data_IF_174470848382
#
_entry.id   IF_174470848382
#
_cell.length_a   1.000
_cell.length_b   1.000
_cell.length_c   1.000
_cell.angle_alpha   90.00
_cell.angle_beta   90.00
_cell.angle_gamma   90.00
#
_symmetry.space_group_name_H-M   'P 1'
#
loop_
_entity.id
_entity.type
_entity.pdbx_description
1 polymer ?
#
# COMPACT_ATOMS: atom_id res chain seq x y z
N UNK A 1 24.08 48.89 16.30
CA UNK A 1 24.19 47.92 16.58
C UNK A 1 22.46 47.16 16.10
N UNK A 2 22.51 46.00 15.10
CA UNK A 2 21.22 45.88 14.70
C UNK A 2 21.19 45.70 13.52
N UNK A 3 21.87 44.53 12.69
CA UNK A 3 21.30 43.77 11.90
C UNK A 3 20.72 42.78 11.55
N UNK A 4 19.15 43.10 11.15
CA UNK A 4 17.86 41.61 10.29
C UNK A 4 18.70 41.57 9.31
N UNK A 5 18.90 39.79 9.03
CA UNK A 5 19.42 39.36 8.23
C UNK A 5 18.49 38.69 7.60
N UNK A 6 17.63 39.43 6.63
CA UNK A 6 16.33 38.24 5.70
C UNK A 6 16.96 37.26 5.03
N UNK A 7 16.68 35.76 5.25
CA UNK A 7 17.34 34.64 4.51
C UNK A 7 15.77 34.69 3.41
N UNK A 8 16.51 34.74 2.35
CA UNK A 8 15.46 34.77 0.56
C UNK A 8 15.64 33.15 1.51
N UNK A 9 14.49 32.67 1.21
CA UNK A 9 14.45 30.86 0.78
C UNK A 9 14.15 30.94 -0.86
N UNK A 10 15.23 30.87 -1.72
CA UNK A 10 14.93 30.38 -3.03
C UNK A 10 14.71 29.07 -3.42
N UNK A 11 13.56 28.92 -3.61
CA UNK A 11 12.86 27.75 -4.20
C UNK A 11 13.21 27.65 -5.24
N UNK A 12 14.34 26.31 -5.67
CA UNK A 12 15.13 25.93 -6.70
C UNK A 12 13.80 25.20 -7.58
N UNK A 13 13.03 24.90 -8.73
CA UNK A 13 12.80 23.86 -8.67
C UNK A 13 13.58 22.75 -9.40
N UNK A 14 14.27 21.75 -8.78
CA UNK A 14 15.00 20.73 -8.77
C UNK A 14 14.59 20.16 -10.62
N UNK A 15 15.96 20.03 -11.24
CA UNK A 15 15.61 19.93 -12.86
C UNK A 15 15.65 18.22 -12.87
N UNK A 16 14.90 17.39 -13.72
CA UNK A 16 14.69 16.25 -13.51
C UNK A 16 15.86 15.35 -13.80
N UNK A 17 17.23 15.84 -13.93
CA UNK A 17 18.19 15.15 -13.57
C UNK A 17 18.76 14.86 -12.41
N UNK A 18 18.62 16.16 -11.67
CA UNK A 18 18.87 16.10 -9.97
C UNK A 18 17.82 15.53 -9.37
N UNK A 19 16.37 15.20 -9.51
CA UNK A 19 15.42 13.96 -8.55
C UNK A 19 15.64 12.83 -9.36
N UNK A 20 16.20 12.25 -10.69
CA UNK A 20 16.47 10.97 -10.81
C UNK A 20 17.52 10.46 -10.27
N UNK A 21 18.87 11.63 -9.90
CA UNK A 21 20.40 11.43 -9.14
C UNK A 21 19.69 11.27 -7.60
N UNK A 22 18.75 12.14 -6.84
CA UNK A 22 18.18 11.79 -6.15
C UNK A 22 17.74 10.72 -5.33
N UNK A 23 16.66 10.16 -6.47
CA UNK A 23 16.08 8.93 -6.38
C UNK A 23 16.85 7.50 -6.32
N UNK A 24 18.19 7.71 -6.96
CA UNK A 24 19.27 6.58 -7.12
C UNK A 24 19.97 6.46 -5.97
N UNK A 25 20.40 7.65 -5.32
CA UNK A 25 20.87 7.80 -3.61
C UNK A 25 19.76 6.90 -2.73
N UNK A 26 18.98 7.35 -3.19
CA UNK A 26 17.76 7.50 -1.38
C UNK A 26 17.87 5.32 -1.72
N UNK A 27 17.71 4.90 -2.68
CA UNK A 27 17.33 3.53 -2.78
C UNK A 27 18.62 2.53 -2.92
N UNK A 28 19.48 2.97 -2.81
CA UNK A 28 20.80 1.71 -2.74
C UNK A 28 21.35 1.94 -1.13
N UNK A 29 20.41 1.70 -0.33
CA UNK A 29 21.25 1.21 1.12
C UNK A 29 21.82 0.34 0.96
N UNK A 30 23.46 0.10 1.44
CA UNK A 30 23.71 -1.51 1.48
C UNK A 30 23.07 -2.10 2.01
N UNK A 31 22.73 -3.38 1.13
CA UNK A 31 22.44 -4.49 2.17
C UNK A 31 21.09 -4.90 1.34
N UNK A 32 20.04 -3.98 0.96
CA UNK A 32 18.69 -4.41 0.39
C UNK A 32 18.84 -5.25 -0.51
N UNK A 33 17.90 -6.30 -0.82
CA UNK A 33 18.12 -7.17 -2.10
C UNK A 33 17.57 -6.39 -3.49
N UNK A 34 18.28 -6.71 -5.00
CA UNK A 34 18.35 -5.75 -5.76
C UNK A 34 17.81 -6.88 -7.33
N UNK A 35 16.23 -5.96 -7.76
CA UNK A 35 16.40 -7.08 -9.07
C UNK A 35 16.93 -6.20 -10.03
N UNK A 36 17.96 -6.89 -10.62
CA UNK A 36 18.12 -6.87 -12.22
C UNK A 36 17.23 -6.60 -12.78
N UNK A 37 17.02 -5.49 -13.63
CA UNK A 37 15.92 -4.86 -14.35
C UNK A 37 16.46 -4.33 -15.37
N UNK A 38 16.05 -4.57 -17.21
CA UNK A 38 17.05 -3.41 -17.85
C UNK A 38 17.11 -2.20 -18.32
N UNK A 39 16.35 -1.44 -17.17
CA UNK A 39 16.34 0.22 -16.88
C UNK A 39 17.00 0.46 -15.69
N UNK A 40 16.82 -0.10 -14.60
CA UNK A 40 16.98 0.09 -13.68
C UNK A 40 17.39 -1.12 -12.64
N UNK A 41 18.75 -0.94 -12.00
CA UNK A 41 18.64 -1.57 -10.60
C UNK A 41 17.59 -1.27 -9.24
N UNK A 42 16.20 -1.72 -9.19
CA UNK A 42 15.33 -1.78 -7.93
C UNK A 42 14.11 -2.25 -7.75
N UNK A 43 13.92 -2.46 -6.78
CA UNK A 43 12.97 -3.18 -6.32
C UNK A 43 11.89 -2.76 -6.83
N UNK A 44 10.91 -3.48 -7.61
CA UNK A 44 9.34 -3.59 -7.82
C UNK A 44 8.73 -2.70 -7.03
N UNK A 45 7.50 -2.24 -7.30
CA UNK A 45 6.55 -0.83 -5.94
C UNK A 45 5.62 -1.81 -5.86
N UNK A 46 5.42 -1.69 -4.47
CA UNK A 46 4.21 -2.77 -3.83
C UNK A 46 3.09 -2.71 -5.09
N UNK A 47 2.19 -1.51 -5.80
CA UNK A 47 1.39 -1.88 -6.89
C UNK A 47 1.67 -2.84 -8.07
N UNK A 48 3.21 -2.53 -8.15
CA UNK A 48 3.78 -3.37 -9.69
C UNK A 48 3.20 -4.27 -9.22
N UNK A 49 3.92 -5.12 -8.16
CA UNK A 49 4.09 -6.64 -8.08
C UNK A 49 2.52 -6.91 -7.51
N UNK A 50 1.61 -6.62 -7.06
CA UNK A 50 0.56 -7.42 -6.99
C UNK A 50 -0.58 -6.83 -8.49
N UNK A 51 -0.19 -6.36 -9.22
CA UNK A 51 -0.29 -6.58 -10.53
C UNK A 51 -0.15 -7.32 -11.53
N UNK A 52 1.23 -7.74 -11.59
CA UNK A 52 1.80 -8.54 -11.95
C UNK A 52 1.50 -9.96 -11.58
N UNK A 53 1.71 -10.03 -10.63
CA UNK A 53 0.96 -11.31 -9.53
C UNK A 53 -0.30 -11.72 -10.00
N UNK A 54 -1.40 -10.51 -10.00
CA UNK A 54 -2.70 -11.06 -10.43
C UNK A 54 -2.94 -11.06 -11.62
N UNK A 55 -2.29 -10.25 -12.50
CA UNK A 55 -2.19 -10.77 -14.16
C UNK A 55 -1.51 -12.27 -14.73
N UNK A 56 -0.57 -12.63 -14.01
CA UNK A 56 -0.14 -13.83 -14.03
C UNK A 56 -1.02 -14.77 -14.07
N UNK A 57 -2.34 -15.21 -12.87
CA UNK A 57 -3.30 -15.69 -13.09
C UNK A 57 -4.78 -15.47 -13.70
N UNK A 58 -4.96 -14.01 -13.95
CA UNK A 58 -6.21 -13.83 -14.27
C UNK A 58 -6.32 -13.52 -15.41
N UNK A 59 -5.03 -13.46 -16.28
CA UNK A 59 -5.06 -12.53 -17.65
C UNK A 59 -5.24 -11.13 -17.38
N UNK A 60 -5.96 -10.92 -18.30
CA UNK A 60 -6.79 -9.35 -18.26
C UNK A 60 -7.55 -8.94 -17.04
N UNK A 61 -7.99 -9.62 -16.86
CA UNK A 61 -9.83 -9.34 -16.43
C UNK A 61 -9.96 -9.80 -14.65
N UNK A 62 -9.95 -9.53 -14.15
CA UNK A 62 -10.61 -10.19 -12.53
C UNK A 62 -12.20 -10.12 -12.58
N UNK A 63 -12.60 -11.02 -12.36
CA UNK A 63 -13.81 -11.16 -11.31
C UNK A 63 -14.35 -9.78 -10.41
N UNK A 64 -13.26 -10.49 -9.15
CA UNK A 64 -13.45 -9.95 -7.74
C UNK A 64 -12.39 -9.56 -7.61
N UNK A 65 -12.13 -8.27 -7.33
CA UNK A 65 -11.06 -7.66 -6.50
C UNK A 65 -11.01 -7.46 -5.36
N UNK A 66 -10.43 -8.21 -4.50
CA UNK A 66 -10.81 -8.00 -2.39
C UNK A 66 -9.87 -6.70 -1.99
N UNK A 67 -9.93 -6.25 -1.07
CA UNK A 67 -9.07 -5.37 -0.60
C UNK A 67 -9.38 -4.60 1.03
N UNK A 68 -8.96 -4.41 1.81
CA UNK A 68 -9.16 -3.73 2.99
C UNK A 68 -9.79 -2.22 2.27
N UNK A 69 -10.45 -1.57 3.05
CA UNK A 69 -10.95 -0.19 2.32
C UNK A 69 -10.03 0.89 2.42
N UNK A 70 -8.55 1.20 3.53
CA UNK A 70 -7.55 1.86 3.42
C UNK A 70 -6.97 1.83 2.25
N UNK A 71 -6.88 0.37 1.60
CA UNK A 71 -6.42 0.31 0.36
C UNK A 71 -7.09 0.72 -0.99
N UNK A 72 -8.18 1.02 -0.71
CA UNK A 72 -9.13 1.64 -1.60
C UNK A 72 -7.94 2.86 -2.71
N UNK A 73 -7.70 3.84 -1.84
CA UNK A 73 -7.23 4.90 -2.32
C UNK A 73 -5.31 4.81 -1.44
N UNK A 74 -4.10 5.56 -2.11
CA UNK A 74 -3.92 5.49 -3.73
C UNK A 74 -3.98 3.91 -4.41
N UNK A 75 -3.73 2.93 -3.02
CA UNK A 75 -3.51 1.46 -3.67
C UNK A 75 -3.69 0.74 -4.81
N UNK A 76 -5.75 0.51 -4.76
CA UNK A 76 -5.90 0.18 -5.32
C UNK A 76 -6.09 1.06 -6.97
N UNK A 77 -6.88 1.91 -6.66
CA UNK A 77 -6.41 2.72 -7.90
C UNK A 77 -5.37 2.87 -8.64
N UNK A 78 -4.44 2.72 -8.41
CA UNK A 78 -2.83 2.96 -8.83
C UNK A 78 -3.03 1.18 -9.49
N UNK A 79 -3.07 0.06 -8.84
CA UNK A 79 -3.20 -1.51 -9.37
C UNK A 79 -3.97 -0.75 -10.66
N UNK A 80 -5.45 -0.56 -10.61
CA UNK A 80 -6.26 -0.95 -11.87
C UNK A 80 -5.83 -0.12 -12.71
N UNK A 81 -5.70 0.89 -13.20
CA UNK A 81 -4.92 2.21 -13.88
C UNK A 81 -3.56 1.65 -14.40
N UNK A 82 -2.58 1.13 -13.61
CA UNK A 82 -1.59 0.03 -14.42
C UNK A 82 -1.77 -1.31 -15.27
N UNK A 83 -2.35 -1.77 -14.26
CA UNK A 83 -2.97 -3.12 -15.03
C UNK A 83 -3.98 -2.71 -16.46
N UNK A 84 -4.70 -1.94 -16.00
CA UNK A 84 -5.53 -1.26 -17.46
C UNK A 84 -4.75 -1.02 -18.59
N UNK A 85 -3.80 -0.07 -18.03
CA UNK A 85 -2.58 0.52 -18.93
C UNK A 85 -2.02 -0.91 -20.00
N UNK A 86 -1.47 -1.39 -18.89
CA UNK A 86 -0.84 -2.93 -19.66
C UNK A 86 -1.49 -3.69 -20.31
N UNK A 87 -2.75 -3.92 -20.15
CA UNK A 87 -3.56 -4.80 -21.03
C UNK A 87 -4.43 -4.39 -21.82
N UNK A 88 -4.57 -2.78 -22.87
CA UNK A 88 -5.59 -2.48 -22.70
C UNK A 88 -6.42 -2.13 -22.99
N UNK A 89 -7.39 -2.24 -21.89
CA UNK A 89 -8.20 -2.34 -21.51
C UNK A 89 -9.38 -1.50 -20.75
N UNK A 90 -10.15 -1.41 -20.60
CA UNK A 90 -10.91 -0.43 -19.65
C UNK A 90 -11.90 -0.70 -18.55
N UNK A 91 -11.97 -2.36 -18.43
CA UNK A 91 -12.23 -2.74 -17.27
C UNK A 91 -11.58 -4.21 -16.52
N UNK A 92 -10.70 -3.88 -15.89
CA UNK A 92 -9.65 -5.18 -15.29
C UNK A 92 -9.63 -5.44 -14.48
N UNK A 93 -11.25 -5.35 -13.38
CA UNK A 93 -12.16 -5.84 -12.37
C UNK A 93 -13.91 -5.60 -12.53
N UNK A 94 -14.51 -6.38 -12.59
CA UNK A 94 -15.84 -6.44 -12.40
C UNK A 94 -16.40 -6.00 -11.44
N UNK A 95 -16.04 -6.43 -10.01
CA UNK A 95 -16.41 -6.13 -8.94
C UNK A 95 -15.44 -5.99 -7.56
N UNK A 96 -15.66 -5.01 -7.05
CA UNK A 96 -14.70 -4.82 -6.08
C UNK A 96 -15.27 -4.86 -4.39
N UNK A 97 -14.72 -5.42 -3.61
CA UNK A 97 -15.03 -6.04 -2.21
C UNK A 97 -14.37 -5.10 -1.35
N UNK A 98 -14.52 -4.43 -0.41
CA UNK A 98 -13.41 -3.44 0.66
C UNK A 98 -13.92 -4.56 1.83
N UNK A 99 -12.94 -4.22 2.93
CA UNK A 99 -13.33 -5.25 3.63
C UNK A 99 -12.81 -3.94 5.22
N UNK A 100 -13.88 -3.46 5.62
CA UNK A 100 -13.43 -2.43 6.64
C UNK A 100 -12.68 -2.65 8.22
N UNK A 101 -11.80 -1.87 8.22
CA UNK A 101 -10.98 -1.89 9.14
C UNK A 101 -11.78 -2.32 10.90
N UNK A 102 -11.30 -3.17 11.56
CA UNK A 102 -11.38 -3.16 12.78
C UNK A 102 -10.70 -1.89 13.79
N UNK A 103 -11.87 -1.74 15.11
CA UNK A 103 -11.89 -0.82 16.01
C UNK A 103 -11.48 -1.08 17.28
N UNK A 104 -10.44 -0.65 17.63
CA UNK A 104 -10.19 -1.20 18.88
C UNK A 104 -10.29 0.15 19.68
N UNK A 105 -11.47 0.84 20.79
CA UNK A 105 -11.95 1.89 21.24
C UNK A 105 -12.38 3.19 20.73
N UNK A 106 -13.15 2.77 19.54
CA UNK A 106 -13.55 3.74 18.75
C UNK A 106 -12.50 4.29 17.42
N UNK A 107 -10.68 3.86 17.86
CA UNK A 107 -9.75 4.01 16.69
C UNK A 107 -9.42 2.98 16.32
N UNK A 108 -9.48 3.34 15.13
CA UNK A 108 -8.59 2.12 14.10
C UNK A 108 -7.45 1.47 14.51
N UNK A 109 -7.15 0.29 14.54
CA UNK A 109 -6.13 -0.48 14.95
C UNK A 109 -4.60 0.23 14.16
N UNK A 110 -3.89 0.80 14.17
CA UNK A 110 -2.68 1.08 13.51
C UNK A 110 -1.55 1.09 14.08
N UNK A 111 -0.13 0.63 13.89
CA UNK A 111 0.96 0.69 14.11
C UNK A 111 1.28 1.99 15.17
N UNK A 112 1.32 3.05 14.71
CA UNK A 112 1.55 4.23 14.78
C UNK A 112 1.06 4.66 16.46
N UNK A 113 -0.56 3.94 16.30
CA UNK A 113 -1.28 4.49 17.90
C UNK A 113 -0.50 3.68 19.06
N UNK A 114 0.29 2.87 18.71
CA UNK A 114 0.26 1.30 19.83
C UNK A 114 -0.75 1.11 20.00
N UNK A 115 -2.07 0.54 19.62
CA UNK A 115 -3.19 0.04 19.59
C UNK A 115 -3.32 -1.03 18.76
N UNK A 116 -1.92 -1.64 18.39
CA UNK A 116 -2.06 -2.86 18.16
C UNK A 116 -2.13 -4.55 18.83
N UNK A 117 -2.82 -5.18 18.61
CA UNK A 117 -3.08 -6.27 19.61
C UNK A 117 -2.42 -7.73 18.59
N UNK A 118 -1.20 -8.07 19.00
CA UNK A 118 -0.54 -9.80 18.43
C UNK A 118 -1.79 -10.80 18.98
N UNK A 119 -2.27 -11.31 17.94
CA UNK A 119 -3.46 -12.20 18.15
C UNK A 119 -2.74 -13.81 19.18
N UNK A 120 -1.82 -13.79 18.26
CA UNK A 120 -0.89 -15.35 19.15
C UNK A 120 -0.79 -14.75 20.89
N UNK A 121 -0.50 -13.56 21.01
CA UNK A 121 0.23 -13.52 22.79
C UNK A 121 -1.29 -12.89 23.21
N UNK A 122 -2.02 -12.58 22.61
CA UNK A 122 -3.23 -12.00 23.28
C UNK A 122 -4.95 -13.20 23.65
N UNK A 123 -4.59 -14.46 23.14
CA UNK A 123 -5.54 -15.30 22.89
C UNK A 123 -5.24 -16.65 23.31
N UNK A 124 -6.02 -17.45 24.37
CA UNK A 124 -5.52 -18.91 24.29
C UNK A 124 -6.30 -19.35 23.01
N UNK A 125 -6.31 -20.86 23.14
CA UNK A 125 -6.73 -21.73 21.76
C UNK A 125 -8.17 -21.76 21.71
N UNK A 126 -8.81 -21.62 22.87
CA UNK A 126 -10.39 -21.78 23.21
C UNK A 126 -11.07 -19.81 22.44
N UNK A 127 -9.98 -19.12 23.49
CA UNK A 127 -10.58 -17.09 23.05
C UNK A 127 -10.60 -17.62 21.27
N UNK A 128 -9.61 -18.06 20.88
CA UNK A 128 -9.27 -17.46 19.27
C UNK A 128 -10.51 -18.01 18.51
N UNK A 129 -10.79 -19.40 18.86
CA UNK A 129 -12.57 -20.16 18.30
C UNK A 129 -13.22 -19.21 18.58
N UNK A 130 -13.70 -18.36 19.84
CA UNK A 130 -14.83 -17.50 20.15
C UNK A 130 -14.11 -16.56 18.96
N UNK A 131 -13.01 -16.17 19.05
CA UNK A 131 -12.88 -14.60 18.13
C UNK A 131 -13.55 -15.00 16.82
N UNK A 132 -13.20 -16.31 16.14
CA UNK A 132 -13.68 -16.38 14.85
C UNK A 132 -14.91 -16.67 14.76
N UNK A 133 -15.98 -17.13 15.87
CA UNK A 133 -17.03 -16.98 15.43
C UNK A 133 -17.53 -15.40 15.63
N UNK A 134 -16.88 -14.35 16.25
CA UNK A 134 -17.67 -13.23 16.41
C UNK A 134 -17.52 -12.36 15.33
N UNK A 135 -16.22 -13.43 14.90
CA UNK A 135 -15.66 -12.07 13.17
C UNK A 135 -17.13 -12.85 12.50
N UNK A 136 -17.11 -14.28 11.98
CA UNK A 136 -17.90 -14.54 11.42
C UNK A 136 -19.89 -14.53 11.50
N UNK A 137 -20.16 -13.57 12.95
CA UNK A 137 -21.52 -12.82 13.12
C UNK A 137 -21.23 -11.72 12.82
N UNK A 138 -20.45 -10.70 12.79
CA UNK A 138 -20.39 -9.76 12.21
C UNK A 138 -20.81 -9.03 10.80
N UNK A 139 -21.06 -7.83 10.26
CA UNK A 139 -21.13 -7.91 8.72
C UNK A 139 -19.91 -7.16 8.29
N UNK A 140 -19.14 -8.23 7.62
CA UNK A 140 -18.01 -7.77 6.73
C UNK A 140 -17.97 -6.18 6.73
N UNK A 141 -18.78 -5.60 6.23
CA UNK A 141 -19.04 -4.16 5.82
C UNK A 141 -19.52 -3.47 7.08
N UNK A 142 -19.74 -3.81 8.03
CA UNK A 142 -20.72 -3.26 9.21
C UNK A 142 -19.47 -2.79 10.54
N UNK A 143 -20.11 -1.94 11.69
CA UNK A 143 -19.30 -1.51 12.50
C UNK A 143 -18.73 -2.60 13.53
#
# INVERSE_FOLDING_TARGET
MGHIIALSVQERALTTSEIANKDKEKHNKSGEPVCLSPRNFRQPRYHIQRGVMASNFSDSKLDILTNAIDQKLPHHTNKIALSETYHDNNLYANYFVHIRCFNYDRFKMIKLLKNVVIIIDAFTDYQLKLSYLLFLLGSWSST
#
